data_IF_114857658558
#
_entry.id   IF_114857658558
#
_cell.length_a   1.000
_cell.length_b   1.000
_cell.length_c   1.000
_cell.angle_alpha   90.00
_cell.angle_beta   90.00
_cell.angle_gamma   90.00
#
_symmetry.space_group_name_H-M   'P 1'
#
loop_
_entity.id
_entity.type
_entity.pdbx_description
1 polymer ?
#
# COMPACT_ATOMS: atom_id res chain seq x y z
N UNK A 1 -11.63 12.96 41.15
CA UNK A 1 -10.06 12.84 40.77
C UNK A 1 -10.84 13.10 38.96
N UNK A 2 -10.61 14.53 38.69
CA UNK A 2 -10.80 14.50 37.40
C UNK A 2 -9.90 14.13 36.24
N UNK A 3 -10.61 13.91 34.84
CA UNK A 3 -9.32 12.98 34.06
C UNK A 3 -8.42 13.98 33.73
N UNK A 4 -7.21 13.48 33.92
CA UNK A 4 -6.19 14.06 32.99
C UNK A 4 -6.28 14.34 31.73
N UNK A 5 -5.82 15.23 31.06
CA UNK A 5 -5.66 15.65 29.55
C UNK A 5 -4.70 14.65 28.94
N UNK A 6 -3.92 13.15 29.53
CA UNK A 6 -3.17 12.53 29.30
C UNK A 6 -3.57 11.28 28.89
N UNK A 7 -5.14 11.11 28.88
CA UNK A 7 -5.98 9.85 28.86
C UNK A 7 -6.85 10.20 27.75
N UNK A 8 -6.79 11.20 26.85
CA UNK A 8 -7.69 11.54 25.82
C UNK A 8 -7.04 10.77 24.52
N UNK A 9 -7.72 9.66 24.28
CA UNK A 9 -7.00 9.05 22.66
C UNK A 9 -6.91 10.34 22.05
N UNK A 10 -5.76 9.95 20.97
CA UNK A 10 -4.97 10.92 20.18
C UNK A 10 -6.24 10.99 19.14
N UNK A 11 -6.83 12.57 18.97
CA UNK A 11 -7.87 12.52 17.72
C UNK A 11 -7.40 11.43 16.39
N UNK A 12 -8.52 10.61 15.57
CA UNK A 12 -8.07 10.34 14.50
C UNK A 12 -7.94 11.14 13.16
N UNK A 13 -7.59 11.86 13.01
CA UNK A 13 -7.13 13.08 11.84
C UNK A 13 -6.76 11.73 10.29
N UNK A 14 -7.20 12.53 9.19
CA UNK A 14 -7.15 11.68 8.42
C UNK A 14 -5.53 12.00 7.71
N UNK A 15 -4.92 12.43 8.11
CA UNK A 15 -2.86 12.40 8.15
C UNK A 15 -2.55 11.29 8.85
N UNK A 16 -3.12 10.72 9.60
CA UNK A 16 -2.66 10.11 10.75
C UNK A 16 -3.60 8.98 10.46
N UNK A 17 -4.40 8.66 9.57
CA UNK A 17 -5.50 7.73 8.29
C UNK A 17 -4.37 7.09 7.41
N UNK A 18 -3.85 8.23 7.01
CA UNK A 18 -3.21 7.99 5.78
C UNK A 18 -1.88 7.43 6.09
N UNK A 19 -1.41 7.85 6.79
CA UNK A 19 0.07 7.62 7.58
C UNK A 19 -0.30 5.92 7.84
N UNK A 20 -0.87 5.80 8.53
CA UNK A 20 -1.41 4.20 9.52
C UNK A 20 -1.65 3.16 7.96
N UNK A 21 -1.80 3.46 7.08
CA UNK A 21 -2.56 2.86 6.01
C UNK A 21 -0.90 2.73 4.64
N UNK A 22 -0.26 4.21 4.55
CA UNK A 22 1.13 3.92 3.86
C UNK A 22 2.32 2.99 4.16
N UNK A 23 2.25 3.15 5.72
CA UNK A 23 2.93 2.28 6.95
C UNK A 23 2.37 0.99 6.78
N UNK A 24 1.62 0.54 6.31
CA UNK A 24 0.86 -0.70 6.45
C UNK A 24 1.38 -1.67 5.71
N UNK A 25 1.70 -3.15 5.62
CA UNK A 25 1.97 -4.24 4.58
C UNK A 25 0.57 -5.01 4.16
N UNK A 26 0.29 -4.41 4.41
CA UNK A 26 -1.47 -4.82 4.43
C UNK A 26 -1.90 -4.76 2.34
N UNK A 27 -1.97 -3.01 2.28
CA UNK A 27 -2.34 -2.71 1.31
C UNK A 27 -2.05 -3.17 -0.17
N UNK A 28 -0.85 -2.79 -0.44
CA UNK A 28 0.22 -3.55 -1.41
C UNK A 28 0.02 -5.49 -1.43
N UNK A 29 -0.15 -5.64 -0.59
CA UNK A 29 -0.63 -7.48 -0.69
C UNK A 29 -2.28 -7.69 -0.87
N UNK A 30 -3.28 -6.60 -0.48
CA UNK A 30 -4.31 -6.61 -1.26
C UNK A 30 -4.37 -6.69 -2.20
N UNK A 31 -3.73 -5.54 -2.96
CA UNK A 31 -3.59 -5.18 -4.52
C UNK A 31 -3.13 -6.84 -5.13
N UNK A 32 -1.88 -7.05 -4.79
CA UNK A 32 -1.62 -7.98 -5.36
C UNK A 32 -2.41 -9.74 -5.28
N UNK A 33 -3.04 -9.60 -4.20
CA UNK A 33 -4.62 -10.49 -4.22
C UNK A 33 -5.15 -10.47 -5.63
N UNK A 34 -5.51 -9.30 -5.68
CA UNK A 34 -6.88 -8.44 -6.73
C UNK A 34 -6.61 -8.88 -8.49
N UNK A 35 -4.84 -8.30 -7.77
CA UNK A 35 -4.22 -8.41 -9.41
C UNK A 35 -4.19 -9.87 -9.92
N UNK A 36 -3.85 -10.62 -8.86
CA UNK A 36 -3.38 -12.41 -9.70
C UNK A 36 -4.98 -12.48 -9.96
N UNK A 37 -6.26 -12.27 -9.07
CA UNK A 37 -7.14 -13.12 -9.31
C UNK A 37 -8.05 -12.43 -10.56
N UNK A 38 -7.53 -11.57 -11.15
CA UNK A 38 -8.16 -10.44 -12.07
C UNK A 38 -7.36 -11.19 -13.43
N UNK A 39 -5.71 -11.41 -13.17
CA UNK A 39 -5.19 -11.71 -14.56
C UNK A 39 -4.41 -12.97 -15.04
N UNK A 40 -4.95 -13.89 -13.83
CA UNK A 40 -4.15 -15.33 -13.62
C UNK A 40 -4.71 -15.96 -14.73
N UNK A 41 -6.07 -16.02 -14.31
CA UNK A 41 -7.05 -16.66 -15.61
C UNK A 41 -8.68 -15.51 -16.04
N UNK A 42 -8.38 -15.29 -17.87
CA UNK A 42 -7.07 -15.89 -18.79
C UNK A 42 -5.95 -14.76 -18.04
N UNK A 43 -4.66 -15.31 -18.57
CA UNK A 43 -3.43 -14.94 -18.24
C UNK A 43 -3.02 -13.78 -18.52
N UNK A 44 -2.86 -12.26 -18.59
CA UNK A 44 -2.40 -11.53 -18.66
C UNK A 44 -1.45 -11.19 -18.10
N UNK A 45 0.46 -11.15 -18.79
CA UNK A 45 1.30 -11.16 -18.49
C UNK A 45 1.96 -9.80 -18.12
N UNK A 46 1.28 -8.59 -18.69
CA UNK A 46 1.50 -7.72 -18.77
C UNK A 46 0.76 -6.95 -17.17
N UNK A 47 -0.25 -7.55 -16.47
CA UNK A 47 -0.51 -7.02 -15.14
C UNK A 47 0.41 -8.10 -13.78
N UNK A 48 0.70 -8.84 -14.55
CA UNK A 48 1.21 -9.90 -13.38
C UNK A 48 2.75 -9.60 -13.03
N UNK A 49 3.35 -8.35 -13.91
CA UNK A 49 4.49 -7.95 -13.39
C UNK A 49 4.55 -7.63 -12.21
N UNK A 50 3.17 -6.77 -11.39
CA UNK A 50 3.33 -5.64 -10.27
C UNK A 50 3.17 -6.41 -9.19
N UNK A 51 2.45 -7.84 -9.14
CA UNK A 51 2.49 -8.66 -8.21
C UNK A 51 3.95 -8.87 -7.53
N UNK A 52 4.81 -9.05 -8.01
CA UNK A 52 6.42 -9.12 -7.34
C UNK A 52 6.95 -7.92 -6.87
N UNK A 53 6.55 -6.68 -7.16
CA UNK A 53 6.84 -5.71 -7.21
C UNK A 53 6.39 -5.22 -5.58
N UNK A 54 4.79 -5.41 -5.59
CA UNK A 54 4.06 -5.23 -4.97
C UNK A 54 4.47 -6.21 -3.37
N UNK A 55 4.49 -7.29 -3.77
CA UNK A 55 4.84 -7.96 -2.59
C UNK A 55 6.31 -7.64 -1.92
N UNK A 56 7.42 -7.06 -2.95
CA UNK A 56 8.54 -6.72 -2.11
C UNK A 56 8.43 -5.58 -2.03
N UNK A 57 7.33 -4.61 -2.46
CA UNK A 57 6.98 -3.32 -0.98
C UNK A 57 6.42 -3.67 0.33
N UNK A 58 5.71 -4.85 0.46
CA UNK A 58 5.16 -5.54 1.37
C UNK A 58 6.50 -6.11 2.63
N UNK A 59 7.23 -6.33 1.59
CA UNK A 59 8.66 -7.05 2.66
C UNK A 59 9.39 -5.73 2.84
N UNK A 60 9.72 -4.61 2.46
CA UNK A 60 10.21 -3.63 3.20
C UNK A 60 9.90 -3.02 4.17
N UNK A 61 8.64 -2.70 3.71
CA UNK A 61 7.57 -2.33 5.10
C UNK A 61 7.94 -3.16 6.50
N UNK A 62 7.56 -4.75 6.31
CA UNK A 62 8.18 -5.83 7.48
C UNK A 62 9.36 -5.79 7.24
N UNK A 63 10.40 -4.88 6.82
CA UNK A 63 11.84 -5.25 7.14
C UNK A 63 12.43 -3.75 8.26
N UNK A 64 11.13 -2.92 7.93
CA UNK A 64 11.09 -1.59 8.76
C UNK A 64 12.00 -0.38 8.06
N UNK A 65 11.51 -1.13 6.55
CA UNK A 65 12.07 0.03 5.71
C UNK A 65 10.82 1.02 5.32
N UNK A 66 9.74 1.20 6.31
CA UNK A 66 8.42 1.55 6.01
C UNK A 66 8.27 2.94 5.31
N UNK A 67 9.14 4.18 4.70
CA UNK A 67 9.02 4.86 4.10
C UNK A 67 9.17 4.88 3.10
N UNK A 68 10.42 3.65 2.29
CA UNK A 68 10.61 3.45 1.41
C UNK A 68 9.48 2.40 0.56
N UNK A 69 8.96 1.49 1.42
CA UNK A 69 8.24 0.80 1.72
C UNK A 69 7.02 1.29 0.77
N UNK A 70 6.28 2.77 1.89
CA UNK A 70 5.33 3.32 1.65
C UNK A 70 5.73 4.16 -0.33
N UNK A 71 6.40 4.66 -0.10
CA UNK A 71 7.02 4.92 -1.68
C UNK A 71 6.82 4.29 -2.95
N UNK A 72 7.51 2.31 -2.90
CA UNK A 72 7.11 1.61 -3.48
C UNK A 72 5.75 1.43 -3.87
N UNK A 73 5.01 1.29 -2.79
CA UNK A 73 3.82 0.99 -2.82
C UNK A 73 2.67 1.79 -3.47
N UNK A 74 3.32 3.18 -3.26
CA UNK A 74 2.61 4.50 -4.40
C UNK A 74 2.82 4.24 -5.85
N UNK A 75 4.06 3.99 -5.63
CA UNK A 75 4.76 4.12 -7.63
C UNK A 75 3.69 3.10 -8.71
N UNK A 76 4.39 1.91 -7.83
CA UNK A 76 3.59 0.61 -8.51
C UNK A 76 2.09 0.58 -8.82
N UNK A 77 1.50 0.75 -7.49
CA UNK A 77 0.19 0.94 -7.29
C UNK A 77 -0.79 1.70 -8.27
N UNK A 78 0.19 3.18 -8.30
CA UNK A 78 -0.39 4.11 -9.06
C UNK A 78 -0.50 4.09 -10.48
N UNK A 79 1.05 3.45 -11.22
CA UNK A 79 1.24 2.96 -12.17
C UNK A 79 0.06 2.06 -12.44
N UNK A 80 -0.46 0.73 -11.91
CA UNK A 80 -1.37 -0.16 -12.18
C UNK A 80 -2.56 0.51 -12.63
N UNK A 81 -3.13 1.40 -11.71
CA UNK A 81 -4.52 2.09 -11.58
C UNK A 81 -3.96 3.23 -12.80
N UNK A 82 -3.27 4.01 -13.30
CA UNK A 82 -3.00 5.01 -14.40
C UNK A 82 -3.00 4.04 -15.87
N UNK A 83 -2.49 2.36 -15.65
CA UNK A 83 -3.03 1.60 -17.23
C UNK A 83 -4.05 0.83 -16.82
N UNK A 84 -4.73 0.27 -15.65
CA UNK A 84 -6.06 0.15 -15.93
C UNK A 84 -7.31 1.39 -16.25
N UNK A 85 -6.99 2.40 -16.32
CA UNK A 85 -7.53 3.44 -16.60
C UNK A 85 -7.67 3.66 -18.01
N UNK A 86 -6.42 3.97 -18.52
CA UNK A 86 -6.02 4.05 -20.33
C UNK A 86 -6.84 2.34 -20.72
N UNK A 87 -6.93 1.66 -20.42
CA UNK A 87 -7.59 0.32 -20.80
C UNK A 87 -9.03 1.03 -21.44
N UNK A 88 -9.39 0.68 -22.94
CA UNK A 88 -10.74 1.31 -23.05
C UNK A 88 -12.08 0.49 -22.74
N UNK A 89 -12.98 1.84 -22.86
CA UNK A 89 -14.17 1.76 -21.16
C UNK A 89 -15.06 0.31 -21.91
N UNK A 90 -14.79 -0.54 -20.33
CA UNK A 90 -15.67 -1.58 -20.54
C UNK A 90 -17.27 -1.15 -21.07
N UNK A 91 -17.95 -2.28 -21.64
CA UNK A 91 -19.26 -1.67 -21.85
C UNK A 91 -20.12 -2.11 -20.51
N UNK A 92 -21.16 -0.85 -20.50
CA UNK A 92 -21.56 -0.41 -19.25
C UNK A 92 -22.78 -2.05 -18.48
N UNK A 93 -22.49 -3.19 -18.86
CA UNK A 93 -23.14 -4.56 -18.38
C UNK A 93 -21.73 -5.20 -17.92
N UNK A 94 -20.78 -4.64 -18.68
CA UNK A 94 -19.29 -5.56 -17.94
C UNK A 94 -19.28 -4.74 -16.70
N UNK A 95 -19.61 -3.74 -16.35
CA UNK A 95 -18.99 -2.58 -15.35
C UNK A 95 -19.68 -3.90 -14.12
N UNK A 96 -21.07 -3.81 -14.21
CA UNK A 96 -21.70 -4.70 -13.37
C UNK A 96 -21.64 -5.82 -13.12
N UNK A 97 -20.55 -6.69 -13.37
CA UNK A 97 -20.32 -8.48 -13.21
C UNK A 97 -19.47 -8.16 -11.93
N UNK A 98 -19.24 -9.53 -11.41
CA UNK A 98 -18.55 -9.44 -10.36
C UNK A 98 -16.33 -9.00 -10.63
N UNK A 99 -16.37 -9.51 -11.97
CA UNK A 99 -15.16 -9.39 -12.66
C UNK A 99 -14.91 -7.53 -12.57
N UNK A 100 -15.92 -7.21 -12.71
CA UNK A 100 -16.17 -5.59 -13.13
C UNK A 100 -16.10 -5.27 -11.29
N UNK A 101 -16.73 -5.66 -10.76
CA UNK A 101 -16.50 -5.19 -9.69
C UNK A 101 -14.95 -5.38 -8.83
N UNK A 102 -14.23 -6.21 -9.07
CA UNK A 102 -12.83 -7.03 -8.69
C UNK A 102 -11.81 -5.89 -9.38
N UNK A 103 -11.98 -5.86 -10.46
CA UNK A 103 -11.13 -4.66 -11.35
C UNK A 103 -11.56 -2.93 -11.04
N UNK A 104 -12.89 -2.75 -10.91
CA UNK A 104 -12.85 -1.40 -10.14
C UNK A 104 -13.00 -1.25 -8.30
N UNK A 105 -12.04 -2.76 -7.86
CA UNK A 105 -12.05 -2.30 -6.57
C UNK A 105 -10.41 -2.47 -5.99
N UNK A 106 -9.69 -2.85 -7.65
CA UNK A 106 -8.36 -3.25 -7.95
C UNK A 106 -7.89 -1.81 -7.94
N UNK A 107 -8.53 -1.50 -8.58
CA UNK A 107 -8.12 0.41 -9.45
C UNK A 107 -8.46 1.33 -8.23
N UNK A 108 -9.53 1.21 -7.61
CA UNK A 108 -9.75 1.97 -6.45
C UNK A 108 -8.91 2.12 -4.75
N UNK A 109 -8.31 0.56 -4.71
CA UNK A 109 -6.94 0.20 -3.84
C UNK A 109 -5.91 0.66 -4.17
N UNK A 110 -5.68 1.01 -5.59
CA UNK A 110 -4.48 1.48 -6.78
C UNK A 110 -4.54 2.79 -6.04
N UNK A 111 -5.14 3.55 -6.42
CA UNK A 111 -5.11 4.83 -6.30
C UNK A 111 -5.35 5.01 -4.75
N UNK A 112 -6.03 4.67 -3.80
CA UNK A 112 -6.01 4.77 -2.67
C UNK A 112 -4.25 4.54 -1.54
N UNK A 113 -3.81 3.65 -2.44
CA UNK A 113 -1.91 3.06 -2.09
C UNK A 113 -1.46 4.03 -2.52
N UNK A 114 -1.57 4.60 -3.67
CA UNK A 114 -1.02 5.99 -3.91
C UNK A 114 -0.98 7.45 -3.11
N UNK A 115 -2.19 7.53 -2.99
CA UNK A 115 -2.69 8.39 -2.29
C UNK A 115 -1.89 9.01 -0.50
N UNK A 116 -2.19 7.71 -0.09
CA UNK A 116 -1.70 7.33 0.92
C UNK A 116 -0.06 7.01 1.33
N UNK A 117 0.61 6.15 0.18
CA UNK A 117 1.61 5.91 0.24
C UNK A 117 2.88 7.31 -0.47
N UNK A 118 2.04 8.23 -1.18
CA UNK A 118 2.79 9.57 -1.24
C UNK A 118 2.78 9.77 0.17
N UNK A 119 1.51 9.99 0.54
CA UNK A 119 1.82 10.91 1.92
C UNK A 119 2.66 10.64 3.07
N UNK A 120 2.70 9.20 3.10
CA UNK A 120 3.55 8.55 3.97
C UNK A 120 5.47 8.33 3.81
N UNK A 121 5.36 8.98 2.40
CA UNK A 121 7.00 8.95 1.89
C UNK A 121 7.00 10.48 2.07
N UNK A 122 6.16 11.37 1.10
CA UNK A 122 6.69 12.74 1.77
C UNK A 122 7.12 13.14 2.79
N UNK A 123 6.17 12.80 4.24
CA UNK A 123 5.83 13.09 5.81
C UNK A 123 6.57 12.18 6.45
N UNK A 124 7.57 11.08 5.64
CA UNK A 124 8.50 10.13 6.09
C UNK A 124 10.22 10.66 6.82
N UNK A 125 9.80 9.64 8.36
CA UNK A 125 11.04 10.04 8.86
C UNK A 125 12.40 9.18 8.94
N UNK A 126 13.40 9.39 8.28
CA UNK A 126 14.30 8.32 7.98
C UNK A 126 15.33 7.65 9.03
N UNK A 127 15.22 8.93 9.18
CA UNK A 127 16.07 8.55 10.76
C UNK A 127 15.98 7.69 12.06
N UNK A 128 14.21 8.45 12.25
CA UNK A 128 13.52 7.43 13.88
C UNK A 128 13.54 6.24 13.12
N UNK A 129 13.05 6.09 11.83
CA UNK A 129 13.08 4.75 11.20
C UNK A 129 14.20 3.79 10.91
N UNK A 130 15.73 4.29 11.00
CA UNK A 130 16.79 3.62 11.33
C UNK A 130 16.94 3.23 12.84
N UNK A 131 16.44 4.56 13.54
CA UNK A 131 16.71 4.15 15.19
C UNK A 131 16.08 3.27 15.87
N UNK A 132 14.38 2.79 15.13
CA UNK A 132 13.81 1.63 15.55
C UNK A 132 14.27 0.16 14.77
N UNK A 133 14.86 0.47 13.91
CA UNK A 133 15.62 -0.66 13.40
C UNK A 133 16.35 -1.45 14.09
N UNK A 134 17.14 -0.25 14.48
CA UNK A 134 18.72 -0.67 15.25
C UNK A 134 17.93 -0.79 16.50
N UNK A 135 16.82 -0.43 17.11
CA UNK A 135 16.45 -1.09 18.77
C UNK A 135 15.89 -2.15 18.28
N UNK A 136 14.96 -2.86 17.15
CA UNK A 136 14.49 -4.42 17.38
C UNK A 136 14.75 -4.93 16.95
N UNK A 137 16.32 -4.58 16.39
CA UNK A 137 17.15 -5.40 15.56
C UNK A 137 16.80 -6.96 14.96
N UNK A 138 15.88 -7.14 13.92
CA UNK A 138 15.24 -8.15 13.93
C UNK A 138 15.93 -9.57 13.05
N UNK A 139 16.54 -8.65 12.05
CA UNK A 139 17.70 -9.09 11.51
C UNK A 139 19.08 -9.79 11.78
N UNK A 140 19.34 -9.06 13.26
CA UNK A 140 20.79 -9.19 13.88
C UNK A 140 21.72 -8.86 13.28
N UNK A 141 21.44 -7.23 11.90
CA UNK A 141 22.64 -6.84 11.46
C UNK A 141 23.29 -6.15 12.25
N UNK A 142 22.68 -5.19 13.53
CA UNK A 142 23.76 -3.98 14.18
C UNK A 142 23.87 -5.07 15.25
N UNK A 143 25.30 -4.83 15.72
CA UNK A 143 26.31 -5.10 17.01
C UNK A 143 26.55 -4.36 17.86
N UNK A 144 25.96 -3.70 17.94
CA UNK A 144 25.82 -2.52 18.99
C UNK A 144 25.18 -2.61 20.60
#
# INVERSE_FOLDING_TARGET
>A
MAPTDKDAEPRVTVGSQLRAWGTSAIPPMTLTTLIIALHARPLQPLPLLFPPLLVFSSYLTLAGFQTDGAGMTAAWSGVYALLAARRRPASLRSRFSLRGVVRGAAVGLGVANTVAGLYTYATGDRKKEEEERRELNRWGVYKD
#
